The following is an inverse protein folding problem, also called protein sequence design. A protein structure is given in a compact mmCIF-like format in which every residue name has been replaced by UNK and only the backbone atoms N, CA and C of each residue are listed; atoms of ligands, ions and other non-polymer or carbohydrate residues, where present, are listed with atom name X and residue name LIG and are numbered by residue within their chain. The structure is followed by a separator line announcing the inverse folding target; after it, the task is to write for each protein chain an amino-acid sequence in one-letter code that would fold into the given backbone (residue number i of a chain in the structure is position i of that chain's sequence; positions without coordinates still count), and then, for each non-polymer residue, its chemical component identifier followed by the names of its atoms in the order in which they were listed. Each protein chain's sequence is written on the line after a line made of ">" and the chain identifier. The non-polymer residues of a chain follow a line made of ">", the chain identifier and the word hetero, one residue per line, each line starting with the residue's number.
data_IF_305080935073
#
_entry.id   IF_305080935073
#
_cell.length_a   1.000
_cell.length_b   1.000
_cell.length_c   1.000
_cell.angle_alpha   90.00
_cell.angle_beta   90.00
_cell.angle_gamma   90.00
#
_symmetry.space_group_name_H-M   'P 1'
#
loop_
_entity.id
_entity.type
_entity.pdbx_description
1 polymer ?
#
# COMPACT_ATOMS: atom_id res chain seq x y z
N UNK A 1 -13.01 39.63 -38.60
CA UNK A 1 -12.66 39.82 -37.46
C UNK A 1 -12.53 38.52 -37.02
N UNK A 2 -11.35 38.14 -36.80
CA UNK A 2 -10.95 36.97 -36.78
C UNK A 2 -11.06 36.29 -35.79
N UNK A 3 -11.27 35.22 -35.72
CA UNK A 3 -11.89 34.25 -34.70
C UNK A 3 -10.89 33.79 -33.73
N UNK A 4 -10.57 34.22 -33.18
CA UNK A 4 -9.13 33.58 -32.55
C UNK A 4 -9.72 32.41 -31.95
N UNK A 5 -9.47 31.28 -32.46
CA UNK A 5 -9.78 29.75 -32.08
C UNK A 5 -9.32 29.52 -30.15
N UNK A 6 -9.88 29.80 -29.22
CA UNK A 6 -10.06 29.47 -28.20
C UNK A 6 -9.27 27.70 -28.26
N UNK A 7 -8.43 27.54 -28.05
CA UNK A 7 -7.57 26.52 -27.52
C UNK A 7 -8.57 25.58 -26.39
N UNK A 8 -9.49 24.85 -27.00
CA UNK A 8 -10.81 24.48 -26.27
C UNK A 8 -10.12 23.93 -24.78
N UNK A 9 -10.49 24.95 -23.88
CA UNK A 9 -10.33 24.12 -22.45
C UNK A 9 -10.91 22.83 -22.21
N UNK A 10 -9.75 21.46 -21.96
CA UNK A 10 -9.86 20.89 -21.97
C UNK A 10 -11.64 19.46 -21.26
N UNK A 11 -11.57 21.02 -19.75
CA UNK A 11 -12.33 20.87 -19.15
C UNK A 11 -13.81 21.37 -19.10
N UNK A 12 -14.14 22.53 -19.77
CA UNK A 12 -14.84 23.19 -19.86
C UNK A 12 -16.24 22.22 -20.65
N UNK A 13 -16.82 22.48 -20.53
CA UNK A 13 -18.56 21.80 -21.03
C UNK A 13 -18.78 23.19 -22.17
N UNK A 14 -18.96 22.62 -23.03
CA UNK A 14 -20.16 23.21 -24.37
C UNK A 14 -21.72 23.03 -23.67
N UNK A 15 -22.60 24.48 -23.47
CA UNK A 15 -23.81 24.32 -22.97
C UNK A 15 -24.04 25.45 -24.49
N UNK A 16 -24.85 24.96 -24.85
CA UNK A 16 -26.14 26.26 -25.87
C UNK A 16 -26.54 27.76 -25.02
N UNK A 17 -26.60 28.41 -25.98
CA UNK A 17 -27.08 29.98 -25.19
C UNK A 17 -28.08 29.81 -24.21
N UNK A 18 -29.42 29.26 -24.96
CA UNK A 18 -30.70 28.66 -23.99
C UNK A 18 -30.08 28.02 -23.00
N UNK A 19 -29.49 26.99 -22.98
CA UNK A 19 -28.93 26.57 -21.66
C UNK A 19 -28.37 27.34 -20.55
N UNK A 20 -27.73 28.78 -21.50
CA UNK A 20 -26.70 29.27 -20.36
C UNK A 20 -28.22 30.39 -19.79
N UNK A 21 -29.30 30.57 -20.86
CA UNK A 21 -30.06 31.95 -20.04
C UNK A 21 -30.90 30.87 -18.86
N UNK A 22 -31.14 29.67 -19.38
CA UNK A 22 -32.03 28.78 -17.70
C UNK A 22 -31.44 29.29 -16.52
N UNK A 23 -32.72 29.97 -15.98
CA UNK A 23 -32.66 29.71 -14.11
C UNK A 23 -32.30 28.97 -13.72
N UNK A 24 -32.70 28.06 -13.34
CA UNK A 24 -32.18 26.93 -13.04
C UNK A 24 -30.94 26.40 -13.49
N UNK A 25 -30.63 26.13 -14.52
CA UNK A 25 -29.43 25.67 -15.35
C UNK A 25 -28.07 26.51 -14.99
N UNK A 26 -28.15 27.77 -15.02
CA UNK A 26 -27.05 28.60 -15.03
C UNK A 26 -26.28 28.75 -13.94
N UNK A 27 -26.95 28.76 -12.69
CA UNK A 27 -25.96 28.56 -11.66
C UNK A 27 -25.15 27.64 -11.52
N UNK A 28 -25.49 26.36 -11.96
CA UNK A 28 -24.39 25.18 -12.19
C UNK A 28 -23.40 25.03 -13.33
N UNK A 29 -23.86 25.87 -14.39
CA UNK A 29 -23.27 26.18 -15.80
C UNK A 29 -22.13 26.82 -14.87
N UNK A 30 -22.18 28.20 -13.98
CA UNK A 30 -21.55 29.18 -13.56
C UNK A 30 -20.42 28.72 -12.53
N UNK A 31 -20.80 27.49 -11.84
CA UNK A 31 -20.31 26.65 -10.69
C UNK A 31 -18.95 25.83 -11.61
N UNK A 32 -19.57 25.38 -12.74
CA UNK A 32 -18.83 24.48 -13.63
C UNK A 32 -17.88 24.89 -14.23
N UNK A 33 -18.19 26.23 -14.73
CA UNK A 33 -17.31 27.22 -15.34
C UNK A 33 -16.00 27.35 -14.56
N UNK A 34 -16.38 28.83 -13.68
CA UNK A 34 -15.27 28.99 -12.37
C UNK A 34 -14.54 27.64 -11.44
N UNK A 35 -14.94 26.54 -11.43
CA UNK A 35 -14.11 25.45 -11.29
C UNK A 35 -13.22 24.88 -12.49
N UNK A 36 -13.32 25.18 -13.53
CA UNK A 36 -12.54 24.94 -14.85
C UNK A 36 -11.50 26.12 -14.88
N UNK A 37 -11.56 27.25 -14.44
CA UNK A 37 -11.19 28.47 -14.24
C UNK A 37 -10.20 28.23 -13.62
N UNK A 38 -10.19 27.73 -11.85
CA UNK A 38 -9.77 27.79 -10.99
C UNK A 38 -8.41 25.97 -11.33
N UNK A 39 -9.13 25.37 -12.06
CA UNK A 39 -8.14 24.31 -12.24
C UNK A 39 -7.09 24.79 -13.50
N UNK A 40 -7.63 25.70 -14.22
CA UNK A 40 -6.76 25.80 -15.14
C UNK A 40 -5.47 27.41 -14.42
N UNK A 41 -6.00 27.66 -13.83
CA UNK A 41 -4.76 28.70 -12.99
C UNK A 41 -3.92 27.66 -11.94
N UNK A 42 -4.50 26.66 -11.63
CA UNK A 42 -3.65 25.54 -10.91
C UNK A 42 -3.23 24.51 -11.63
N UNK A 43 -3.23 24.21 -13.28
CA UNK A 43 -2.31 23.26 -13.94
C UNK A 43 -1.26 24.74 -14.52
N UNK A 44 -1.63 26.00 -14.66
CA UNK A 44 -0.42 27.00 -14.76
C UNK A 44 0.07 26.99 -13.98
N UNK A 45 0.17 27.01 -12.40
CA UNK A 45 1.43 26.86 -11.33
C UNK A 45 2.26 25.74 -11.26
N UNK A 46 1.39 24.33 -12.53
CA UNK A 46 2.50 23.30 -12.32
C UNK A 46 4.06 24.19 -12.89
N UNK A 47 5.03 23.44 -11.81
CA UNK A 47 6.18 23.82 -12.87
C UNK A 47 6.14 23.00 -14.27
N UNK A 48 6.82 23.89 -15.05
CA UNK A 48 6.70 23.61 -16.84
C UNK A 48 8.52 23.03 -17.02
N UNK A 49 8.70 22.02 -17.65
CA UNK A 49 10.28 21.59 -18.24
C UNK A 49 10.19 22.05 -19.93
N UNK A 50 11.24 22.46 -20.11
CA UNK A 50 11.15 23.31 -21.80
C UNK A 50 12.02 21.53 -22.39
N UNK A 51 11.38 20.78 -23.11
CA UNK A 51 11.85 19.58 -24.28
C UNK A 51 12.06 20.24 -25.22
N UNK A 52 13.03 19.70 -25.54
CA UNK A 52 13.47 19.90 -26.76
C UNK A 52 13.31 18.84 -27.94
N UNK A 53 12.06 19.37 -28.85
CA UNK A 53 11.18 18.05 -29.70
C UNK A 53 12.16 18.78 -31.49
N UNK A 54 12.02 18.01 -32.39
CA UNK A 54 12.69 18.13 -33.35
C UNK A 54 11.93 18.00 -34.24
N UNK A 55 11.10 18.96 -35.12
CA UNK A 55 10.29 18.91 -36.25
C UNK A 55 10.83 19.39 -37.58
N UNK A 56 10.30 18.07 -38.69
CA UNK A 56 11.34 17.95 -39.90
C UNK A 56 9.67 19.16 -40.79
N UNK A 57 10.51 20.19 -40.63
CA UNK A 57 9.89 20.94 -42.02
C UNK A 57 10.12 20.72 -42.91
N UNK A 58 9.36 20.37 -44.54
CA UNK A 58 9.82 20.78 -45.60
C UNK A 58 9.23 21.67 -46.40
N UNK A 59 10.53 22.70 -46.66
CA UNK A 59 10.36 23.79 -47.52
C UNK A 59 10.68 23.68 -48.63
N UNK A 60 9.41 23.76 -49.31
CA UNK A 60 9.26 23.29 -50.62
C UNK A 60 10.10 23.97 -52.13
N UNK A 61 10.63 25.11 -51.85
CA UNK A 61 11.36 25.77 -52.73
C UNK A 61 12.52 25.65 -52.64
N UNK A 62 13.23 24.51 -51.83
CA UNK A 62 14.23 23.66 -51.94
C UNK A 62 14.67 22.19 -51.99
N UNK A 63 13.65 21.46 -51.58
CA UNK A 63 13.58 20.26 -51.95
C UNK A 63 14.75 19.74 -51.14
N UNK A 64 15.08 19.99 -50.07
CA UNK A 64 15.74 19.28 -48.66
C UNK A 64 14.71 19.36 -47.27
N UNK A 65 15.16 18.51 -46.39
CA UNK A 65 14.46 18.21 -45.10
C UNK A 65 14.83 19.04 -44.17
N UNK A 66 14.52 21.02 -44.20
CA UNK A 66 14.85 21.17 -42.55
C UNK A 66 14.44 20.86 -41.04
N UNK A 67 15.41 20.13 -40.69
CA UNK A 67 15.19 19.69 -39.24
C UNK A 67 15.26 21.52 -38.31
N UNK A 68 13.94 22.03 -37.69
CA UNK A 68 13.73 22.90 -36.92
C UNK A 68 13.89 22.27 -35.27
N UNK A 69 14.58 22.74 -34.62
CA UNK A 69 14.63 22.63 -33.04
C UNK A 69 13.88 23.39 -32.45
N UNK A 70 12.64 23.06 -31.56
CA UNK A 70 11.90 23.94 -30.75
C UNK A 70 11.66 23.30 -29.47
N UNK A 71 11.81 24.48 -28.43
CA UNK A 71 11.61 23.71 -27.16
C UNK A 71 9.90 24.05 -26.91
N UNK A 72 9.61 22.71 -26.97
CA UNK A 72 8.46 22.67 -25.78
C UNK A 72 8.09 22.40 -24.42
N UNK A 73 7.17 23.28 -24.14
CA UNK A 73 6.89 23.60 -22.57
C UNK A 73 6.17 22.39 -22.09
N UNK A 74 6.54 21.05 -21.61
CA UNK A 74 5.85 20.03 -21.29
C UNK A 74 6.02 20.29 -19.72
N UNK A 75 4.43 20.21 -19.46
CA UNK A 75 4.55 19.94 -17.58
C UNK A 75 5.69 18.93 -16.92
N UNK A 76 6.01 19.71 -16.19
CA UNK A 76 7.03 18.45 -15.23
C UNK A 76 6.43 16.53 -14.49
N UNK A 77 6.97 15.84 -15.00
CA UNK A 77 6.24 14.44 -14.40
C UNK A 77 5.95 14.59 -12.60
N UNK A 78 4.58 14.43 -12.41
CA UNK A 78 5.37 14.38 -10.86
C UNK A 78 6.37 13.18 -10.17
N UNK A 79 7.15 13.89 -9.27
CA UNK A 79 8.09 13.49 -8.82
C UNK A 79 7.37 11.84 -8.06
N UNK A 80 8.22 10.44 -8.71
CA UNK A 80 7.98 9.20 -8.57
C UNK A 80 7.25 9.06 -6.49
N UNK A 81 6.58 8.38 -6.27
CA UNK A 81 6.11 8.05 -5.02
C UNK A 81 7.17 7.39 -4.44
N UNK A 82 7.21 7.18 -3.10
CA UNK A 82 8.45 6.13 -2.17
C UNK A 82 7.59 5.11 -2.32
N UNK A 83 6.32 4.63 -2.56
CA UNK A 83 5.77 3.46 -2.62
C UNK A 83 6.19 2.36 -3.50
N UNK A 84 6.88 3.19 -4.61
CA UNK A 84 7.31 1.95 -5.51
C UNK A 84 8.71 1.68 -5.13
N UNK A 85 9.35 2.01 -4.37
CA UNK A 85 10.91 1.19 -4.12
C UNK A 85 10.92 0.78 -2.75
N UNK A 86 9.63 0.60 -2.08
CA UNK A 86 9.48 -0.53 -0.99
C UNK A 86 9.62 -1.72 -1.02
N UNK A 87 9.93 -2.14 -2.63
CA UNK A 87 9.82 -3.68 -2.76
C UNK A 87 11.29 -3.69 -3.21
N UNK A 88 11.99 -2.87 -3.07
CA UNK A 88 13.93 -3.22 -3.88
C UNK A 88 14.42 -3.07 -2.90
N UNK A 89 14.33 -2.43 -1.52
CA UNK A 89 14.71 -2.15 -0.55
C UNK A 89 15.22 -3.13 1.11
N UNK A 90 15.25 -4.16 1.01
CA UNK A 90 15.06 -5.46 1.83
C UNK A 90 16.48 -5.03 2.27
N UNK A 91 17.60 -5.55 1.79
CA UNK A 91 19.35 -5.88 2.36
C UNK A 91 20.01 -4.15 3.02
N UNK A 92 18.84 -3.02 2.84
CA UNK A 92 19.56 -1.94 3.93
C UNK A 92 18.97 -2.00 5.47
N UNK A 93 17.83 -3.00 5.50
CA UNK A 93 17.40 -2.62 7.01
C UNK A 93 18.58 -3.94 7.55
N UNK A 94 19.06 -4.67 7.18
CA UNK A 94 19.75 -5.77 7.74
C UNK A 94 20.68 -5.36 8.34
N UNK A 95 21.99 -4.08 7.80
CA UNK A 95 22.77 -3.73 7.90
C UNK A 95 22.77 -2.95 9.33
N UNK A 96 21.81 -1.99 9.23
CA UNK A 96 21.41 -1.22 10.72
C UNK A 96 21.48 -2.34 11.84
N UNK A 97 20.80 -3.52 11.43
CA UNK A 97 20.51 -4.52 12.85
C UNK A 97 21.60 -5.15 13.47
N UNK A 98 22.58 -5.56 12.47
CA UNK A 98 23.43 -5.64 13.11
C UNK A 98 24.40 -4.93 13.90
N UNK A 99 24.87 -3.94 13.67
CA UNK A 99 25.91 -2.84 13.88
C UNK A 99 24.84 -2.74 15.44
N UNK A 100 23.75 -2.45 15.37
CA UNK A 100 23.42 -2.03 17.23
C UNK A 100 23.19 -3.24 17.84
N UNK A 101 23.86 -4.51 17.63
CA UNK A 101 23.87 -5.59 18.69
C UNK A 101 25.49 -5.56 19.07
N UNK A 102 26.17 -4.92 18.27
CA UNK A 102 27.71 -5.12 18.90
C UNK A 102 28.16 -4.14 20.25
N UNK A 103 27.52 -2.98 19.97
CA UNK A 103 28.17 -1.52 20.69
C UNK A 103 27.42 -1.93 22.20
N UNK A 104 27.57 -2.60 23.17
CA UNK A 104 26.85 -2.61 24.19
C UNK A 104 27.63 -2.07 25.51
N UNK A 105 28.81 -1.51 25.73
CA UNK A 105 30.03 -1.19 26.71
C UNK A 105 30.98 0.04 26.41
N UNK A 106 30.02 0.94 25.41
CA UNK A 106 30.81 2.19 25.87
C UNK A 106 29.90 3.53 25.87
N UNK A 107 29.40 4.27 26.98
CA UNK A 107 28.25 5.12 27.11
C UNK A 107 29.02 6.00 26.19
N UNK A 108 30.78 6.47 25.95
CA UNK A 108 30.39 7.73 24.99
C UNK A 108 29.88 7.57 23.64
N UNK A 109 29.99 6.36 23.13
CA UNK A 109 29.68 5.73 21.97
C UNK A 109 27.90 6.01 21.13
N UNK A 110 27.04 5.80 22.65
CA UNK A 110 25.65 6.00 22.75
C UNK A 110 25.55 6.85 22.22
N UNK A 111 25.98 8.38 23.41
CA UNK A 111 26.29 9.71 22.80
C UNK A 111 26.49 10.15 21.39
N UNK A 112 27.94 9.54 20.84
CA UNK A 112 27.29 10.00 19.23
C UNK A 112 26.30 9.58 18.06
N UNK A 113 26.35 8.27 18.83
CA UNK A 113 24.66 7.37 18.05
C UNK A 113 23.69 8.28 17.71
N UNK A 114 22.87 8.63 19.31
CA UNK A 114 21.96 9.39 19.26
C UNK A 114 22.33 10.91 18.75
N UNK A 115 23.34 11.49 18.53
CA UNK A 115 23.69 12.76 17.55
C UNK A 115 23.16 12.39 16.27
N UNK A 116 23.97 11.36 16.14
CA UNK A 116 23.74 10.99 14.49
C UNK A 116 22.13 10.18 14.30
N UNK A 117 21.32 10.05 14.98
CA UNK A 117 20.06 9.55 14.62
C UNK A 117 19.56 10.65 14.53
N UNK A 118 19.62 11.48 15.89
CA UNK A 118 18.95 13.47 15.70
C UNK A 118 19.37 13.74 14.17
N UNK A 119 19.91 13.80 13.94
CA UNK A 119 20.89 14.37 12.78
C UNK A 119 20.14 13.80 11.81
N UNK A 120 20.52 12.41 11.34
CA UNK A 120 19.44 11.57 10.02
C UNK A 120 18.10 11.94 10.25
N UNK A 121 17.56 11.70 11.00
CA UNK A 121 16.24 12.09 11.44
C UNK A 121 15.52 13.73 11.04
N UNK A 122 16.60 14.53 11.34
CA UNK A 122 16.65 15.96 10.44
C UNK A 122 16.74 16.21 9.60
N UNK A 123 17.42 14.87 9.01
CA UNK A 123 17.43 15.51 7.34
C UNK A 123 16.55 14.63 6.95
N UNK A 124 15.65 13.35 7.21
CA UNK A 124 14.60 13.30 6.78
C UNK A 124 13.77 13.73 6.95
N UNK A 125 13.46 14.79 7.78
CA UNK A 125 12.29 15.92 8.26
C UNK A 125 12.13 16.89 7.23
N UNK A 126 13.68 17.19 6.83
CA UNK A 126 13.80 18.26 5.67
C UNK A 126 13.94 18.20 4.53
N UNK A 127 14.27 16.85 4.25
CA UNK A 127 14.16 16.43 2.83
C UNK A 127 12.52 15.76 2.50
N UNK A 128 11.89 15.10 3.97
CA UNK A 128 10.45 15.43 3.72
C UNK A 128 9.27 16.58 3.31
N UNK A 129 9.51 17.62 4.22
CA UNK A 129 9.35 18.94 3.65
C UNK A 129 9.38 19.53 2.17
N UNK A 130 10.59 19.47 2.23
CA UNK A 130 10.82 19.95 0.23
C UNK A 130 10.35 19.04 -0.75
N UNK A 131 10.22 18.24 -0.21
CA UNK A 131 9.21 17.23 -1.16
C UNK A 131 7.52 17.18 -1.27
N UNK A 132 7.46 17.38 0.07
CA UNK A 132 5.91 17.65 0.08
C UNK A 132 5.69 19.40 -0.69
N UNK A 133 6.43 20.21 -0.25
CA UNK A 133 6.31 21.62 -0.86
C UNK A 133 6.41 21.46 -2.98
N UNK A 134 7.34 20.74 -2.92
CA UNK A 134 7.07 20.43 -4.39
C UNK A 134 6.47 19.95 -4.96
N UNK A 135 5.31 19.10 -3.88
CA UNK A 135 4.38 18.23 -4.76
C UNK A 135 2.91 19.12 -4.42
N UNK A 136 3.26 20.05 -3.90
CA UNK A 136 1.97 21.07 -3.37
C UNK A 136 1.06 21.20 -4.63
N UNK A 137 1.76 21.86 -5.81
CA UNK A 137 1.06 22.25 -6.80
C UNK A 137 0.01 21.29 -7.38
N UNK A 138 0.79 20.14 -7.45
CA UNK A 138 0.13 18.64 -8.08
C UNK A 138 -1.11 18.33 -7.67
N UNK A 139 -0.88 18.65 -5.93
CA UNK A 139 -1.97 17.75 -5.05
C UNK A 139 -3.19 19.13 -5.58
N UNK A 140 -2.72 20.17 -5.45
CA UNK A 140 -3.88 21.40 -5.27
C UNK A 140 -4.26 20.87 -7.19
N UNK A 141 -3.76 21.02 -8.39
CA UNK A 141 -4.31 20.37 -9.43
C UNK A 141 -5.23 19.36 -9.53
N UNK A 142 -4.86 18.37 -8.98
CA UNK A 142 -5.28 16.98 -9.06
C UNK A 142 -7.08 17.11 -8.33
N UNK A 143 -7.09 18.13 -6.82
CA UNK A 143 -7.73 18.12 -6.00
C UNK A 143 -9.08 19.14 -7.12
N UNK A 144 -8.48 20.30 -7.38
CA UNK A 144 -9.32 20.85 -8.06
C UNK A 144 -9.64 20.41 -9.58
N UNK A 145 -9.05 19.24 -10.26
CA UNK A 145 -9.41 18.41 -11.17
C UNK A 145 -11.00 17.62 -10.86
N UNK A 146 -10.44 17.43 -9.53
CA UNK A 146 -11.85 16.69 -9.08
C UNK A 146 -12.65 17.26 -8.54
N UNK A 147 -12.91 18.38 -8.36
CA UNK A 147 -13.83 20.11 -8.03
C UNK A 147 -14.54 19.98 -9.35
N UNK A 148 -13.61 20.28 -10.50
CA UNK A 148 -14.18 20.31 -11.77
C UNK A 148 -14.99 19.26 -12.59
N UNK A 149 -14.72 17.95 -12.61
CA UNK A 149 -15.38 16.75 -12.70
C UNK A 149 -16.56 17.23 -11.71
N UNK A 150 -16.69 16.95 -10.58
CA UNK A 150 -17.92 16.72 -9.29
C UNK A 150 -18.67 17.75 -10.42
N UNK A 151 -18.23 19.38 -10.50
CA UNK A 151 -19.49 20.32 -11.21
C UNK A 151 -20.16 20.23 -12.38
N UNK A 152 -18.95 19.68 -13.51
CA UNK A 152 -19.13 19.40 -14.40
C UNK A 152 -20.22 17.80 -14.43
N UNK A 153 -20.07 17.14 -13.90
CA UNK A 153 -21.09 16.32 -13.65
C UNK A 153 -22.84 16.43 -12.93
N UNK A 154 -22.51 17.48 -12.34
CA UNK A 154 -23.33 17.86 -11.61
C UNK A 154 -24.35 18.86 -12.74
N UNK A 155 -23.80 19.59 -13.15
CA UNK A 155 -24.40 20.71 -14.20
C UNK A 155 -24.88 19.91 -15.64
N UNK A 156 -24.36 18.34 -15.90
CA UNK A 156 -24.59 17.47 -16.59
C UNK A 156 -25.97 16.72 -15.85
N UNK A 157 -26.02 16.38 -14.83
CA UNK A 157 -27.15 15.67 -13.92
C UNK A 157 -28.30 16.55 -14.45
N UNK A 158 -28.35 17.94 -13.64
CA UNK A 158 -28.96 18.83 -13.59
C UNK A 158 -30.01 19.51 -15.30
N UNK A 159 -28.97 19.22 -16.33
CA UNK A 159 -29.26 19.57 -17.63
C UNK A 159 -30.08 18.02 -17.74
N UNK A 160 -30.03 16.69 -17.41
CA UNK A 160 -31.26 15.65 -17.68
C UNK A 160 -31.70 15.89 -16.66
N UNK A 161 -32.27 15.85 -15.48
CA UNK A 161 -33.37 16.25 -15.24
C UNK A 161 -34.12 17.28 -15.48
N UNK A 162 -33.73 17.71 -16.12
CA UNK A 162 -34.53 19.47 -16.52
C UNK A 162 -35.17 18.66 -18.08
N UNK A 163 -34.49 18.07 -18.99
CA UNK A 163 -34.80 17.46 -20.12
C UNK A 163 -35.80 16.28 -19.76
N UNK A 164 -35.88 15.57 -18.71
CA UNK A 164 -37.22 14.44 -18.29
C UNK A 164 -37.18 14.96 -16.60
N UNK A 165 -38.25 15.49 -16.44
CA UNK A 165 -38.64 15.25 -14.96
C UNK A 165 -38.96 14.32 -14.47
N UNK A 166 -39.84 13.92 -15.11
CA UNK A 166 -40.04 12.00 -14.39
C UNK A 166 -39.51 10.96 -13.86
N UNK A 167 -37.93 11.13 -14.40
CA UNK A 167 -36.99 10.83 -14.18
C UNK A 167 -36.71 10.73 -12.58
N UNK A 168 -36.35 11.80 -12.08
CA UNK A 168 -36.30 12.34 -10.52
C UNK A 168 -36.96 11.97 -9.05
N UNK A 169 -37.72 11.10 -9.56
CA UNK A 169 -38.89 10.52 -8.19
C UNK A 169 -38.06 9.63 -7.45
N UNK A 170 -37.79 8.48 -7.76
CA UNK A 170 -37.02 7.52 -7.24
C UNK A 170 -35.82 8.01 -6.65
N UNK A 171 -35.46 7.60 -5.65
CA UNK A 171 -33.59 7.71 -5.04
C UNK A 171 -33.12 6.66 -5.89
N UNK A 172 -33.40 5.33 -6.03
CA UNK A 172 -32.73 4.46 -6.94
C UNK A 172 -32.64 4.73 -8.28
N UNK A 173 -33.39 5.36 -9.02
CA UNK A 173 -32.97 6.04 -10.18
C UNK A 173 -32.53 7.17 -10.53
N UNK A 174 -32.44 7.96 -9.37
CA UNK A 174 -31.57 9.16 -9.41
C UNK A 174 -29.87 8.78 -9.03
N UNK A 175 -29.42 7.43 -8.08
CA UNK A 175 -28.18 6.71 -8.41
C UNK A 175 -27.86 6.25 -9.63
N UNK A 176 -28.56 5.48 -10.23
CA UNK A 176 -28.30 4.82 -11.64
C UNK A 176 -28.17 5.77 -12.29
N UNK A 177 -28.57 6.88 -12.64
CA UNK A 177 -28.68 7.86 -13.32
C UNK A 177 -27.09 8.84 -13.33
N UNK A 178 -27.01 9.12 -12.34
CA UNK A 178 -26.10 9.98 -11.65
C UNK A 178 -24.83 8.83 -12.05
N UNK A 179 -24.68 7.69 -11.66
CA UNK A 179 -23.92 6.81 -11.62
C UNK A 179 -23.56 6.29 -13.75
N UNK A 180 -24.11 6.59 -14.60
CA UNK A 180 -24.10 6.64 -15.69
C UNK A 180 -23.76 7.70 -16.17
N UNK A 181 -24.02 8.83 -16.04
CA UNK A 181 -23.74 10.75 -15.92
C UNK A 181 -21.78 10.30 -15.53
N UNK A 182 -22.12 9.93 -14.87
CA UNK A 182 -20.05 9.73 -14.33
C UNK A 182 -19.42 8.77 -15.34
N UNK A 183 -19.91 7.55 -15.69
CA UNK A 183 -19.63 6.90 -16.87
C UNK A 183 -19.37 7.19 -17.82
N UNK A 184 -20.36 7.86 -18.73
CA UNK A 184 -20.26 8.69 -19.75
C UNK A 184 -18.99 10.00 -19.80
N UNK A 185 -19.49 10.22 -18.81
CA UNK A 185 -18.34 11.23 -18.60
C UNK A 185 -16.57 11.14 -18.43
N UNK A 186 -16.78 10.15 -17.55
CA UNK A 186 -15.03 9.55 -17.79
C UNK A 186 -15.37 9.07 -18.97
N UNK A 187 -15.87 8.48 -20.04
CA UNK A 187 -15.21 7.75 -20.86
C UNK A 187 -15.03 9.12 -21.96
N UNK A 188 -15.68 10.47 -22.20
CA UNK A 188 -15.64 11.58 -22.98
C UNK A 188 -14.78 12.02 -22.60
N UNK A 189 -14.31 12.27 -21.29
CA UNK A 189 -12.51 12.51 -20.73
C UNK A 189 -11.71 11.99 -21.06
N UNK A 190 -11.58 10.73 -21.13
CA UNK A 190 -10.52 9.66 -21.18
C UNK A 190 -10.73 10.16 -23.13
N UNK A 191 -11.09 10.12 -24.10
CA UNK A 191 -11.62 10.06 -25.47
C UNK A 191 -10.85 11.70 -25.86
N UNK A 192 -11.16 12.65 -24.79
CA UNK A 192 -10.54 13.78 -24.91
C UNK A 192 -9.26 14.45 -24.97
N UNK A 193 -9.10 13.17 -23.78
CA UNK A 193 -7.61 13.30 -22.87
C UNK A 193 -6.79 12.67 -24.61
N UNK A 194 -7.28 11.50 -24.58
CA UNK A 194 -6.51 10.83 -25.84
C UNK A 194 -6.79 11.42 -27.20
N UNK A 195 -7.36 12.67 -27.56
CA UNK A 195 -7.39 12.92 -28.31
C UNK A 195 -6.14 14.12 -28.87
N UNK A 196 -5.64 14.46 -27.90
CA UNK A 196 -4.64 15.39 -27.48
C UNK A 196 -3.01 14.39 -28.33
N UNK A 197 -3.12 13.26 -28.63
CA UNK A 197 -2.35 11.88 -28.61
C UNK A 197 -2.13 11.25 -29.35
N UNK A 198 -1.68 11.95 -30.66
CA UNK A 198 -1.23 10.89 -31.72
C UNK A 198 -2.90 10.32 -32.31
N UNK A 199 -3.35 10.29 -33.69
CA UNK A 199 -4.35 9.89 -34.50
C UNK A 199 -3.77 7.97 -34.60
N UNK A 200 -2.37 7.84 -34.25
CA UNK A 200 -2.25 6.47 -34.41
C UNK A 200 -2.46 5.32 -33.34
N UNK A 201 -2.75 5.77 -32.15
CA UNK A 201 -3.34 5.40 -31.06
C UNK A 201 -5.22 5.13 -30.74
N UNK A 202 -5.53 6.03 -31.26
CA UNK A 202 -7.48 5.84 -32.21
C UNK A 202 -7.75 4.86 -32.99
N UNK A 203 -6.87 4.57 -33.94
CA UNK A 203 -6.96 3.11 -35.11
C UNK A 203 -6.38 1.59 -34.40
N UNK A 204 -5.33 1.85 -33.09
CA UNK A 204 -5.49 0.79 -32.10
C UNK A 204 -6.29 1.02 -30.95
N UNK A 205 -6.71 1.76 -30.69
CA UNK A 205 -7.92 1.66 -29.75
C UNK A 205 -9.29 1.31 -30.19
N UNK A 206 -9.43 1.77 -31.63
CA UNK A 206 -10.79 1.75 -32.55
C UNK A 206 -10.86 -0.02 -33.10
N UNK A 207 -9.50 -0.18 -33.22
CA UNK A 207 -9.01 -2.28 -33.45
C UNK A 207 -9.01 -2.66 -32.75
N UNK A 208 -8.93 -2.51 -31.39
CA UNK A 208 -9.30 -3.56 -30.14
C UNK A 208 -10.55 -3.00 -29.82
N UNK A 209 -11.59 -1.76 -30.07
CA UNK A 209 -12.87 -1.50 -29.52
C UNK A 209 -13.68 -2.62 -30.29
N UNK A 210 -13.17 -2.78 -31.56
CA UNK A 210 -14.35 -2.84 -32.97
C UNK A 210 -13.80 -4.76 -32.38
N UNK A 211 -12.49 -4.99 -32.07
CA UNK A 211 -12.38 -6.62 -31.75
C UNK A 211 -13.04 -6.86 -30.52
N UNK A 212 -13.52 -6.10 -29.84
CA UNK A 212 -14.21 -6.17 -28.07
C UNK A 212 -15.45 -6.17 -27.91
N UNK A 213 -16.00 -5.26 -29.15
CA UNK A 213 -17.56 -5.36 -29.51
C UNK A 213 -17.84 -6.48 -30.44
N UNK A 214 -17.39 -7.24 -31.15
CA UNK A 214 -17.56 -8.16 -32.28
C UNK A 214 -17.02 -9.80 -31.13
N UNK A 215 -16.07 -9.37 -30.19
CA UNK A 215 -16.27 -10.20 -29.13
C UNK A 215 -17.27 -10.60 -28.09
N UNK A 216 -18.17 -8.99 -27.61
CA UNK A 216 -19.17 -9.21 -26.74
C UNK A 216 -20.56 -9.17 -27.47
N UNK A 217 -20.56 -9.09 -28.55
CA UNK A 217 -21.97 -9.37 -29.45
C UNK A 217 -21.81 -11.56 -29.91
N UNK A 218 -20.48 -11.75 -29.72
CA UNK A 218 -20.13 -13.04 -30.13
C UNK A 218 -21.11 -13.93 -28.52
N UNK A 219 -20.41 -13.29 -27.62
CA UNK A 219 -20.62 -13.68 -25.90
C UNK A 219 -21.92 -13.43 -25.83
N UNK A 220 -22.10 -11.93 -25.95
CA UNK A 220 -24.00 -12.11 -25.65
C UNK A 220 -24.80 -13.13 -25.89
N UNK A 221 -24.38 -13.34 -28.08
CA UNK A 221 -25.08 -14.74 -28.01
C UNK A 221 -25.48 -16.18 -27.92
N UNK A 222 -23.80 -16.03 -27.04
CA UNK A 222 -23.51 -17.39 -26.93
C UNK A 222 -24.19 -17.64 -25.39
N UNK A 223 -24.55 -16.44 -23.99
CA UNK A 223 -24.57 -16.42 -23.08
C UNK A 223 -26.31 -16.84 -23.19
N UNK A 224 -27.02 -16.06 -24.62
CA UNK A 224 -28.05 -16.10 -24.41
C UNK A 224 -29.04 -17.70 -24.63
N UNK A 225 -27.88 -18.14 -25.67
CA UNK A 225 -27.94 -19.61 -26.44
C UNK A 225 -27.74 -20.77 -25.32
N UNK A 226 -26.99 -20.52 -24.48
CA UNK A 226 -26.03 -21.40 -23.55
C UNK A 226 -26.19 -20.96 -22.18
N UNK A 227 -27.51 -20.54 -21.56
CA UNK A 227 -27.88 -20.13 -20.02
C UNK A 227 -27.69 -21.25 -19.46
N UNK A 228 -27.95 -22.56 -19.80
CA UNK A 228 -28.18 -23.64 -18.47
C UNK A 228 -26.77 -23.86 -18.47
N UNK A 229 -25.99 -24.31 -19.06
CA UNK A 229 -24.40 -24.71 -18.92
C UNK A 229 -24.06 -23.60 -17.98
N UNK A 230 -24.22 -22.56 -18.72
CA UNK A 230 -23.36 -20.92 -18.05
C UNK A 230 -24.18 -21.21 -16.11
N UNK A 231 -25.27 -21.19 -15.73
CA UNK A 231 -25.68 -21.60 -14.68
C UNK A 231 -24.90 -22.39 -14.24
N UNK A 232 -24.85 -23.46 -14.48
CA UNK A 232 -23.65 -25.01 -13.72
C UNK A 232 -22.27 -24.27 -13.29
N UNK A 233 -21.90 -23.85 -14.88
CA UNK A 233 -20.11 -23.36 -14.16
C UNK A 233 -20.29 -22.00 -13.12
N UNK A 234 -21.45 -20.40 -13.10
CA UNK A 234 -21.65 -20.25 -12.40
C UNK A 234 -22.18 -20.43 -10.93
N UNK A 235 -23.00 -21.69 -10.74
CA UNK A 235 -23.00 -22.44 -9.94
C UNK A 235 -22.08 -23.05 -9.04
N UNK A 236 -21.07 -23.41 -9.88
CA UNK A 236 -20.04 -24.56 -9.36
C UNK A 236 -18.72 -23.50 -8.70
N UNK A 237 -18.42 -22.03 -9.74
CA UNK A 237 -18.04 -21.06 -9.10
C UNK A 237 -18.65 -20.32 -8.11
N UNK A 238 -19.49 -20.21 -7.86
CA UNK A 238 -20.16 -19.84 -6.29
C UNK A 238 -19.66 -20.93 -5.33
N UNK A 239 -20.22 -22.59 -5.51
CA UNK A 239 -19.60 -23.06 -4.53
C UNK A 239 -18.11 -23.11 -4.23
N UNK A 240 -17.17 -23.12 -5.54
CA UNK A 240 -15.52 -22.56 -4.94
C UNK A 240 -15.68 -21.55 -4.55
N UNK A 241 -16.46 -20.07 -5.09
CA UNK A 241 -16.60 -19.31 -4.01
C UNK A 241 -17.00 -18.84 -2.73
N UNK A 242 -17.79 -20.03 -2.28
CA UNK A 242 -17.68 -20.50 -0.69
C UNK A 242 -16.61 -21.19 0.12
N UNK A 243 -16.17 -22.26 -0.84
CA UNK A 243 -15.49 -23.08 -0.70
C UNK A 243 -13.95 -22.24 -0.04
N UNK A 244 -14.07 -21.20 -0.85
CA UNK A 244 -12.39 -19.97 -1.15
C UNK A 244 -12.93 -18.63 0.00
N UNK A 245 -14.22 -18.82 0.60
CA UNK A 245 -14.48 -17.78 1.78
C UNK A 245 -14.11 -18.70 2.58
N UNK A 246 -14.78 -20.23 2.85
CA UNK A 246 -14.95 -21.01 3.88
C UNK A 246 -13.84 -21.21 4.48
N UNK A 247 -12.36 -21.03 3.75
CA UNK A 247 -10.93 -20.83 3.47
C UNK A 247 -10.42 -19.50 4.06
N UNK A 248 -10.67 -18.45 3.54
CA UNK A 248 -10.88 -17.08 3.72
C UNK A 248 -11.12 -16.76 5.02
N UNK A 249 -11.96 -17.31 5.50
CA UNK A 249 -12.63 -16.49 6.92
C UNK A 249 -11.92 -17.43 7.75
N UNK A 250 -11.01 -18.60 7.86
CA UNK A 250 -10.25 -19.09 8.11
C UNK A 250 -8.68 -18.51 8.08
N UNK A 251 -8.37 -18.37 7.05
CA UNK A 251 -7.14 -17.79 6.41
C UNK A 251 -7.02 -16.18 6.88
N UNK A 252 -8.03 -15.24 6.67
CA UNK A 252 -7.55 -13.80 7.45
C UNK A 252 -7.53 -13.66 9.13
N UNK A 253 -8.60 -14.57 9.17
CA UNK A 253 -8.70 -14.92 10.69
C UNK A 253 -7.23 -15.36 11.05
N UNK A 254 -6.65 -16.21 10.49
CA UNK A 254 -5.66 -16.80 10.88
C UNK A 254 -4.67 -16.28 10.22
N UNK A 255 -4.06 -15.64 9.18
CA UNK A 255 -3.06 -14.30 9.10
C UNK A 255 -3.44 -13.16 9.82
N UNK A 256 -4.18 -12.73 10.48
CA UNK A 256 -5.17 -11.51 10.87
C UNK A 256 -5.16 -11.54 12.27
N UNK A 257 -5.06 -13.01 13.02
CA UNK A 257 -5.09 -13.28 14.03
C UNK A 257 -4.12 -14.08 14.88
N UNK A 258 -3.04 -14.80 14.29
CA UNK A 258 -1.75 -15.50 14.39
C UNK A 258 -0.03 -14.06 14.67
N UNK A 259 -1.16 -12.74 14.28
CA UNK A 259 0.08 -11.55 13.98
C UNK A 259 -0.63 -10.80 15.15
N UNK A 260 -1.40 -11.01 15.90
CA UNK A 260 -2.50 -9.65 16.72
C UNK A 260 -2.17 -10.25 18.23
N UNK A 261 -1.99 -11.58 18.46
CA UNK A 261 -1.84 -11.87 19.60
C UNK A 261 -0.52 -12.24 20.23
N UNK A 262 0.32 -12.98 19.15
CA UNK A 262 1.86 -13.00 19.19
C UNK A 262 3.06 -11.87 20.13
N UNK A 263 2.03 -10.93 19.96
CA UNK A 263 2.32 -9.79 20.42
C UNK A 263 2.78 -9.33 21.71
N UNK A 264 3.60 -9.96 22.80
CA UNK A 264 4.05 -9.55 24.09
C UNK A 264 4.15 -10.11 25.21
N UNK A 265 2.78 -11.33 24.61
CA UNK A 265 2.73 -12.22 26.24
C UNK A 265 2.67 -13.76 25.94
N UNK A 266 3.15 -14.74 26.91
CA UNK A 266 3.22 -15.82 26.91
C UNK A 266 1.64 -16.38 26.66
N UNK A 267 2.18 -17.70 26.04
CA UNK A 267 0.94 -18.24 25.47
C UNK A 267 0.21 -19.35 26.14
N UNK A 268 1.26 -19.63 27.33
CA UNK A 268 0.82 -20.56 27.88
C UNK A 268 -0.10 -20.30 29.43
N UNK A 269 -0.46 -20.60 29.97
CA UNK A 269 -1.62 -20.31 31.12
C UNK A 269 -0.73 -20.37 32.74
N UNK A 270 -0.75 -19.25 33.59
CA UNK A 270 -0.08 -18.84 34.06
C UNK A 270 0.42 -19.52 35.05
N UNK A 271 -0.30 -20.45 35.71
CA UNK A 271 -0.18 -22.02 36.07
C UNK A 271 0.83 -22.73 35.79
N UNK A 272 0.50 -23.07 35.00
CA UNK A 272 1.91 -23.23 33.64
C UNK A 272 3.20 -22.65 33.43
N UNK A 273 3.30 -21.61 33.48
CA UNK A 273 4.41 -20.91 33.72
C UNK A 273 4.97 -20.37 34.95
N UNK A 274 4.75 -20.54 36.06
CA UNK A 274 4.96 -20.74 37.60
C UNK A 274 5.09 -22.47 37.66
N UNK A 275 4.54 -23.01 37.37
CA UNK A 275 5.04 -24.59 37.44
C UNK A 275 6.25 -24.96 36.69
N UNK A 276 6.76 -24.00 35.66
CA UNK A 276 7.98 -24.39 34.83
C UNK A 276 9.08 -24.17 35.78
N UNK A 277 8.61 -22.60 36.07
CA UNK A 277 9.76 -21.90 36.86
C UNK A 277 9.73 -22.74 37.84
N UNK A 278 9.25 -23.05 38.77
CA UNK A 278 9.60 -23.54 39.77
C UNK A 278 9.96 -24.94 40.09
N UNK A 279 9.98 -25.34 38.56
CA UNK A 279 10.37 -27.23 38.21
C UNK A 279 11.73 -27.23 37.60
N UNK A 280 12.18 -25.67 37.11
CA UNK A 280 13.67 -25.72 36.81
C UNK A 280 14.51 -25.30 37.92
N UNK A 281 14.19 -24.22 38.58
CA UNK A 281 14.48 -23.58 40.32
C UNK A 281 14.86 -25.06 40.85
N UNK A 282 14.28 -26.04 40.79
CA UNK A 282 14.17 -27.33 41.65
C UNK A 282 15.24 -27.76 41.21
N UNK A 283 15.51 -28.02 39.82
CA UNK A 283 16.59 -28.63 38.73
C UNK A 283 17.98 -27.93 38.85
N UNK A 284 18.31 -26.71 39.31
CA UNK A 284 19.35 -26.09 39.61
C UNK A 284 19.93 -26.35 41.10
N UNK A 285 18.95 -26.55 42.02
CA UNK A 285 18.76 -26.20 43.39
C UNK A 285 19.28 -28.03 43.53
N UNK A 286 18.65 -28.45 42.76
CA UNK A 286 19.44 -30.29 42.95
C UNK A 286 20.87 -30.37 42.72
N UNK A 287 21.20 -29.27 41.34
CA UNK A 287 22.71 -29.42 40.92
C UNK A 287 23.35 -28.88 42.43
N UNK A 288 22.82 -27.95 42.72
CA UNK A 288 23.94 -27.14 44.01
C UNK A 288 24.15 -27.82 44.87
N UNK A 289 23.03 -28.83 45.10
CA UNK A 289 22.71 -30.05 46.52
C UNK A 289 24.20 -30.77 45.85
N UNK A 290 24.23 -31.20 45.09
CA UNK A 290 24.87 -32.20 44.30
C UNK A 290 26.36 -31.86 44.29
N UNK A 291 26.91 -30.23 44.00
CA UNK A 291 28.25 -30.05 44.33
C UNK A 291 28.27 -29.66 45.76
N UNK A 292 27.62 -29.45 46.35
CA UNK A 292 27.83 -29.09 48.06
C UNK A 292 28.02 -30.72 48.34
N UNK A 293 27.81 -31.78 48.40
CA UNK A 293 27.79 -33.08 48.85
C UNK A 293 29.17 -33.68 47.66
N UNK A 294 29.93 -33.22 47.04
CA UNK A 294 30.89 -33.46 46.84
C UNK A 294 32.00 -34.42 47.60
N UNK A 295 32.29 -33.13 48.34
CA UNK A 295 33.24 -33.32 49.72
C UNK A 295 32.50 -34.98 50.81
N UNK A 296 31.65 -35.22 50.57
CA UNK A 296 30.86 -36.27 51.14
C UNK A 296 30.93 -37.89 50.95
N UNK A 297 30.85 -37.47 49.27
CA UNK A 297 30.59 -38.26 47.90
C UNK A 297 32.07 -38.66 47.32
N UNK A 298 33.17 -37.89 47.20
CA UNK A 298 33.88 -37.93 46.73
C UNK A 298 35.39 -38.22 48.16
N UNK A 299 35.47 -38.48 49.27
CA UNK A 299 35.85 -38.68 50.18
C UNK A 299 37.53 -39.14 50.00
N UNK A 300 38.51 -38.47 50.70
CA UNK A 300 39.99 -39.13 50.90
C UNK A 300 41.07 -37.87 50.28
N UNK A 301 40.31 -36.71 49.81
CA UNK A 301 41.19 -35.49 49.69
C UNK A 301 41.45 -34.42 50.73
N UNK A 302 42.55 -34.06 50.82
CA UNK A 302 42.96 -33.26 51.94
C UNK A 302 42.38 -31.81 51.60
N UNK A 303 42.40 -31.27 50.37
CA UNK A 303 42.11 -29.93 49.61
C UNK A 303 41.06 -30.45 48.66
N UNK A 304 39.36 -29.57 48.58
CA UNK A 304 38.70 -29.87 47.67
C UNK A 304 38.90 -28.11 47.08
N UNK A 305 38.73 -28.41 45.01
CA UNK A 305 39.06 -27.01 44.86
C UNK A 305 37.52 -26.91 43.85
N UNK A 306 36.76 -26.05 43.77
CA UNK A 306 36.29 -25.63 43.05
C UNK A 306 36.45 -24.48 41.92
N UNK A 307 35.82 -24.72 40.52
CA UNK A 307 36.12 -24.08 39.79
C UNK A 307 34.68 -24.18 39.21
N UNK A 308 33.72 -23.16 39.35
CA UNK A 308 32.33 -23.40 39.09
C UNK A 308 31.64 -21.86 38.64
N UNK A 309 31.12 -22.06 37.45
CA UNK A 309 30.48 -20.72 37.23
C UNK A 309 29.20 -20.35 37.74
N UNK A 310 28.27 -19.26 37.74
CA UNK A 310 27.10 -19.12 38.27
C UNK A 310 25.83 -20.24 37.47
N UNK A 311 25.35 -20.36 38.27
CA UNK A 311 23.93 -21.60 38.59
C UNK A 311 22.63 -20.75 38.56
N UNK A 312 22.12 -19.92 37.52
CA UNK A 312 20.94 -19.68 37.04
C UNK A 312 20.45 -18.94 35.79
N UNK A 313 19.11 -19.38 35.93
CA UNK A 313 18.58 -19.60 34.86
C UNK A 313 17.84 -17.61 34.96
N UNK A 314 17.71 -17.02 33.32
CA UNK A 314 16.42 -15.94 33.27
C UNK A 314 15.08 -16.61 32.94
N UNK A 315 14.08 -16.13 34.02
CA UNK A 315 12.51 -17.01 33.94
C UNK A 315 11.82 -16.26 32.94
N UNK A 316 12.40 -15.10 32.12
CA UNK A 316 11.79 -14.64 30.66
C UNK A 316 12.40 -15.32 29.84
N UNK A 317 13.95 -15.67 29.87
CA UNK A 317 14.09 -16.68 28.40
C UNK A 317 13.81 -18.07 28.54
N UNK A 318 13.62 -18.66 29.53
CA UNK A 318 13.10 -20.26 30.20
C UNK A 318 11.78 -19.99 29.37
N UNK A 319 10.86 -19.01 29.51
CA UNK A 319 9.70 -19.00 29.24
C UNK A 319 9.50 -18.67 27.75
N UNK A 320 10.84 -18.12 27.32
CA UNK A 320 10.57 -17.79 25.48
C UNK A 320 11.14 -18.90 24.96
N UNK A 321 11.65 -19.44 25.48
CA UNK A 321 12.19 -20.63 24.93
C UNK A 321 11.22 -22.16 25.06
N UNK A 322 10.57 -21.97 25.82
CA UNK A 322 9.59 -23.19 26.07
C UNK A 322 8.20 -22.95 25.23
N UNK A 323 7.56 -21.64 25.15
CA UNK A 323 6.65 -20.54 23.55
C UNK A 323 7.33 -21.08 22.35
N UNK A 324 8.29 -20.68 22.16
CA UNK A 324 8.63 -21.04 20.85
C UNK A 324 8.83 -22.51 20.32
N UNK A 325 9.06 -23.52 21.63
CA UNK A 325 9.39 -24.66 20.87
C UNK A 325 7.56 -25.56 21.34
N UNK A 326 7.58 -24.91 22.22
CA UNK A 326 5.53 -25.44 21.98
C UNK A 326 4.26 -25.11 21.55
N UNK A 327 4.31 -23.43 21.60
CA UNK A 327 3.27 -22.74 21.47
C UNK A 327 2.86 -22.16 22.98
N UNK A 328 1.59 -23.27 22.94
CA UNK A 328 1.40 -23.45 23.98
C UNK A 328 1.66 -24.41 24.70
N UNK A 329 2.17 -24.46 26.05
CA UNK A 329 2.48 -25.31 27.01
C UNK A 329 2.09 -26.08 28.29
N UNK A 330 1.80 -27.19 28.69
CA UNK A 330 1.85 -27.29 29.70
C UNK A 330 2.91 -27.88 30.72
N UNK A 331 3.00 -27.91 32.36
CA UNK A 331 4.28 -28.51 32.58
C UNK A 331 4.56 -29.96 32.25
N UNK A 332 3.46 -30.41 32.32
CA UNK A 332 3.81 -32.27 31.90
C UNK A 332 4.26 -32.28 30.26
N UNK A 333 4.15 -31.57 29.62
CA UNK A 333 4.87 -31.76 28.20
C UNK A 333 6.22 -30.81 28.15
N UNK A 334 6.55 -29.93 28.92
CA UNK A 334 7.82 -29.03 28.94
C UNK A 334 8.50 -29.81 29.85
N UNK A 335 8.38 -30.45 31.00
CA UNK A 335 9.57 -31.18 31.85
C UNK A 335 10.43 -32.00 31.33
N UNK A 336 10.39 -33.40 30.04
CA UNK A 336 11.50 -33.45 29.24
C UNK A 336 12.09 -32.77 28.75
N UNK A 337 11.45 -31.30 27.95
CA UNK A 337 12.50 -30.54 27.43
C UNK A 337 13.49 -29.63 28.68
N UNK A 338 12.86 -29.30 29.82
CA UNK A 338 13.46 -28.40 30.63
C UNK A 338 14.65 -29.68 31.44
N UNK A 339 14.28 -30.92 31.79
CA UNK A 339 15.35 -31.58 32.03
C UNK A 339 16.93 -31.69 30.87
N UNK A 340 16.01 -32.03 29.76
CA UNK A 340 17.42 -31.86 28.66
C UNK A 340 18.09 -30.44 28.60
N UNK A 341 17.05 -29.37 29.32
CA UNK A 341 18.19 -27.94 29.14
C UNK A 341 19.11 -27.78 30.12
N UNK A 342 18.54 -28.51 30.86
CA UNK A 342 20.18 -28.56 32.42
C UNK A 342 21.09 -29.27 31.85
N UNK A 343 20.99 -30.39 31.47
CA UNK A 343 21.81 -31.14 30.66
C UNK A 343 22.71 -30.64 29.84
N UNK A 344 22.45 -29.95 28.89
CA UNK A 344 23.00 -28.91 27.94
C UNK A 344 23.76 -27.56 28.78
N UNK A 345 23.17 -27.43 29.52
CA UNK A 345 23.05 -26.20 30.08
C UNK A 345 24.31 -25.96 31.09
N UNK A 346 24.25 -26.52 31.73
CA UNK A 346 25.08 -27.63 33.15
C UNK A 346 26.16 -28.24 32.93
N UNK A 347 27.71 -28.72 32.77
CA UNK A 347 28.02 -29.99 32.90
C UNK A 347 29.24 -29.84 34.34
N UNK A 348 29.16 -31.23 34.83
CA UNK A 348 29.70 -30.65 36.11
C UNK A 348 30.94 -31.76 35.75
N UNK A 349 32.19 -31.55 35.55
CA UNK A 349 33.27 -32.56 35.84
C UNK A 349 33.86 -32.75 36.82
N UNK A 350 34.33 -33.83 37.46
CA UNK A 350 35.23 -34.48 38.59
C UNK A 350 36.29 -34.98 38.12
N UNK A 351 38.03 -34.37 38.65
CA UNK A 351 38.60 -34.57 38.27
C UNK A 351 39.67 -35.18 39.46
#
# INVERSE_FOLDING_TARGET
>A
MSAKRQKGNAYRLRFTDEERADPELAPHIRKADKAADRLEKAQAQIPKKKVLKKERVFDEAKAKPKTRLYFEEIDKPRPPSKLTHAVLSAPALEAHRQISKVEGENVGVQAAHKSEQAAETGVRAVRSIHHNHKLKPYRTAATLEKKADRANINALYQKTVRDNPHLSSNPLSRWQQKQAIKRQYAVAKKARQTAGTTKKTAERAAKTAKKTAEATQKTAAFVVRNWKPILIILGIGVVIMLIMTAIGSCSVMLQGGMNMIVGTSYTAEDEDILAAEAYYVGLESGLRQKISKIETTHPGYDEYRYNLAEIGHDPFELMSYLTALYEDFTIAKARPALDALLDRQYTLTVT
#
